data_IF_178568231373
#
_entry.id   IF_178568231373
#
_cell.length_a   1.000
_cell.length_b   1.000
_cell.length_c   1.000
_cell.angle_alpha   90.00
_cell.angle_beta   90.00
_cell.angle_gamma   90.00
#
_symmetry.space_group_name_H-M   'P 1'
#
loop_
_entity.id
_entity.type
_entity.pdbx_description
1 polymer ?
#
# COMPACT_ATOMS: atom_id res chain seq x y z
N UNK A 1 8.07 -17.01 1.28
CA UNK A 1 7.41 -15.77 1.64
C UNK A 1 8.44 -14.15 2.09
N UNK A 2 8.47 -13.32 1.62
CA UNK A 2 9.16 -12.42 2.64
C UNK A 2 7.99 -11.63 3.12
N UNK A 3 8.73 -11.18 4.07
CA UNK A 3 7.78 -10.01 5.12
C UNK A 3 8.53 -8.59 4.48
N UNK A 4 7.86 -7.30 4.63
CA UNK A 4 8.22 -6.21 4.94
C UNK A 4 7.58 -5.53 5.65
N UNK A 5 8.48 -4.66 6.47
CA UNK A 5 7.58 -3.46 7.18
C UNK A 5 7.38 -2.13 6.54
N UNK A 6 6.41 -1.65 6.98
CA UNK A 6 6.10 0.02 6.25
C UNK A 6 4.95 0.31 7.05
N UNK A 7 4.99 1.98 6.59
CA UNK A 7 3.95 2.43 7.75
C UNK A 7 2.86 2.72 6.39
N UNK A 8 1.57 3.17 6.64
CA UNK A 8 0.34 3.33 5.52
C UNK A 8 0.18 4.87 5.44
N UNK A 9 0.61 5.00 4.49
CA UNK A 9 0.58 6.83 3.97
C UNK A 9 -0.94 7.23 3.68
N UNK A 10 -1.45 6.53 3.55
CA UNK A 10 -2.87 6.98 2.44
C UNK A 10 -3.81 5.35 2.59
N UNK A 11 -5.43 5.48 2.53
CA UNK A 11 -6.47 4.31 2.38
C UNK A 11 -7.15 4.70 0.89
N UNK A 12 -6.99 3.87 0.20
CA UNK A 12 -7.37 4.00 -1.23
C UNK A 12 -8.74 3.72 -1.41
N UNK A 13 -9.39 3.89 -0.65
CA UNK A 13 -11.20 3.38 -0.76
C UNK A 13 -10.79 1.72 -1.30
N UNK A 14 -12.17 1.06 -0.81
CA UNK A 14 -12.01 -0.43 -1.57
C UNK A 14 -11.40 -1.29 -0.75
N UNK A 15 -11.32 -1.73 1.07
CA UNK A 15 -10.26 -1.96 1.63
C UNK A 15 -8.61 -2.04 0.78
N UNK A 16 -8.42 -0.67 0.26
CA UNK A 16 -6.79 -1.78 -0.01
C UNK A 16 -6.28 0.20 0.71
N UNK A 17 -4.45 -0.15 0.60
CA UNK A 17 -4.10 0.65 1.53
C UNK A 17 -2.44 1.27 0.10
N UNK A 18 -2.15 2.90 0.65
CA UNK A 18 -0.80 2.68 0.21
C UNK A 18 -0.06 2.53 1.58
N UNK A 19 1.21 1.87 1.17
CA UNK A 19 2.23 1.74 2.11
C UNK A 19 3.53 2.09 1.94
N UNK A 20 4.08 2.75 2.55
CA UNK A 20 5.72 2.86 1.82
C UNK A 20 6.92 2.07 3.00
N UNK A 21 6.94 1.41 1.88
CA UNK A 21 7.90 0.48 2.55
C UNK A 21 9.48 1.17 2.66
N UNK A 22 10.08 1.49 4.01
CA UNK A 22 11.29 1.48 3.36
C UNK A 22 12.28 0.66 3.47
N UNK A 23 12.79 0.73 2.17
CA UNK A 23 13.87 -0.11 1.48
C UNK A 23 15.62 0.27 2.56
N UNK A 24 15.90 -0.37 3.55
CA UNK A 24 17.44 0.29 3.94
C UNK A 24 18.05 0.42 2.69
N UNK A 25 18.47 0.89 2.68
CA UNK A 25 19.50 0.44 1.75
C UNK A 25 20.79 0.21 1.80
N UNK A 26 21.19 -0.60 3.63
CA UNK A 26 21.99 -0.94 3.95
C UNK A 26 21.98 -2.27 3.83
N UNK A 27 22.35 -2.66 2.19
CA UNK A 27 23.11 -3.41 1.97
C UNK A 27 24.48 -3.32 1.91
N UNK A 28 25.34 -4.24 2.78
CA UNK A 28 26.83 -4.58 2.61
C UNK A 28 27.07 -5.33 1.77
N UNK A 29 27.57 -4.72 0.37
CA UNK A 29 27.45 -5.35 -0.96
C UNK A 29 28.04 -4.36 -2.02
N UNK A 30 28.25 -3.11 -2.04
CA UNK A 30 28.75 -2.04 -2.88
C UNK A 30 30.04 -2.29 -2.95
N UNK A 31 30.43 -3.14 -3.59
CA UNK A 31 31.91 -3.83 -4.23
C UNK A 31 32.03 -3.43 -5.60
N UNK A 32 32.05 -2.07 -6.14
CA UNK A 32 32.45 -1.37 -7.18
C UNK A 32 33.44 0.14 -6.75
N UNK A 33 34.49 -0.53 -6.38
CA UNK A 33 35.43 0.94 -6.75
C UNK A 33 36.07 1.70 -8.09
N UNK A 34 34.98 2.37 -8.60
CA UNK A 34 34.65 3.18 -9.46
C UNK A 34 34.89 4.22 -10.02
N UNK A 35 35.20 5.84 -10.02
CA UNK A 35 34.85 6.85 -9.44
C UNK A 35 34.17 7.22 -10.63
N UNK A 36 33.23 8.21 -10.28
CA UNK A 36 32.17 8.68 -11.45
C UNK A 36 30.48 8.93 -11.49
N UNK A 37 30.24 9.40 -9.99
CA UNK A 37 28.90 9.13 -10.14
C UNK A 37 28.60 10.74 -8.97
N UNK A 38 28.28 11.34 -9.08
CA UNK A 38 27.76 12.86 -8.86
C UNK A 38 26.63 12.67 -9.12
N UNK A 39 25.92 12.38 -7.68
CA UNK A 39 24.16 12.73 -7.25
C UNK A 39 24.52 11.53 -6.27
N UNK A 40 24.82 11.73 -4.77
CA UNK A 40 24.20 11.24 -4.23
C UNK A 40 23.25 11.98 -3.20
N UNK A 41 21.76 11.77 -3.70
CA UNK A 41 20.73 12.41 -2.87
C UNK A 41 20.71 11.19 -2.30
N UNK A 42 20.93 11.62 -0.55
CA UNK A 42 20.83 10.67 0.85
C UNK A 42 19.36 10.51 0.80
N UNK A 43 18.55 10.18 -0.52
CA UNK A 43 17.26 10.07 0.02
C UNK A 43 16.82 8.59 0.03
N UNK A 44 16.32 8.17 1.28
CA UNK A 44 15.41 7.22 2.03
C UNK A 44 14.61 6.53 0.96
N UNK A 45 14.99 5.68 0.08
CA UNK A 45 14.25 5.57 -0.98
C UNK A 45 12.76 5.05 -0.73
N UNK A 46 11.67 5.58 -0.06
CA UNK A 46 10.44 5.30 0.10
C UNK A 46 9.54 4.97 -0.69
N UNK A 47 9.68 3.39 -1.32
CA UNK A 47 8.55 2.63 -2.14
C UNK A 47 7.38 2.87 -1.76
N UNK A 48 6.28 3.35 -2.04
CA UNK A 48 4.75 3.26 -1.82
C UNK A 48 4.23 2.24 -2.71
N UNK A 49 3.88 1.45 -2.54
CA UNK A 49 3.15 0.36 -3.21
C UNK A 49 1.55 0.28 -2.52
N UNK A 50 0.58 -0.10 -3.90
CA UNK A 50 -0.59 -0.33 -3.35
C UNK A 50 -0.43 -1.81 -2.27
N UNK A 51 -1.29 -2.03 -1.43
CA UNK A 51 -1.44 -3.40 -0.49
C UNK A 51 -2.88 -3.69 0.05
N UNK A 52 -2.90 -4.56 -0.21
CA UNK A 52 -4.53 -4.86 0.19
C UNK A 52 -4.85 -5.38 1.57
N UNK A 53 -5.47 -4.27 2.54
CA UNK A 53 -5.61 -3.98 3.90
C UNK A 53 -7.12 -5.06 4.49
N UNK A 54 -6.67 -5.86 4.43
CA UNK A 54 -7.15 -7.11 5.29
C UNK A 54 -7.13 -6.95 6.31
N UNK A 55 -5.61 -6.06 7.51
CA UNK A 55 -5.83 -6.31 8.66
C UNK A 55 -6.82 -5.19 9.17
N UNK A 56 -7.15 -4.25 8.35
CA UNK A 56 -7.69 -2.87 8.75
C UNK A 56 -7.12 -1.41 9.12
N UNK A 57 -5.81 -1.87 8.89
CA UNK A 57 -4.88 -1.02 9.51
C UNK A 57 -5.03 0.81 8.92
N UNK A 58 -5.09 1.53 10.22
CA UNK A 58 -5.01 2.85 9.32
C UNK A 58 -3.69 3.93 9.38
N UNK A 59 -4.17 5.03 9.07
CA UNK A 59 -3.13 5.55 8.10
C UNK A 59 -2.01 6.24 9.50
N UNK A 60 -0.70 5.67 9.03
CA UNK A 60 0.19 6.38 10.46
C UNK A 60 0.36 4.94 10.67
N UNK A 61 -0.36 3.62 10.93
CA UNK A 61 0.39 2.37 11.36
C UNK A 61 1.38 1.91 10.56
N UNK A 62 2.67 0.98 11.52
CA UNK A 62 3.45 0.13 10.72
C UNK A 62 3.10 -1.31 10.81
N UNK A 63 2.75 -1.46 9.58
CA UNK A 63 2.05 -2.35 9.34
C UNK A 63 3.77 -3.68 8.53
N UNK A 64 3.04 -5.24 8.64
CA UNK A 64 3.71 -6.08 7.71
C UNK A 64 2.80 -6.63 6.62
N UNK A 65 4.11 -6.28 5.32
CA UNK A 65 3.05 -6.42 4.17
C UNK A 65 4.40 -8.01 3.89
N UNK A 66 3.09 -9.02 3.51
CA UNK A 66 3.40 -10.26 2.94
C UNK A 66 4.04 -10.50 1.32
N UNK A 67 4.55 -10.68 1.31
CA UNK A 67 5.01 -11.52 -0.73
C UNK A 67 4.82 -12.56 -0.59
N UNK A 68 3.80 -13.16 -1.28
CA UNK A 68 3.31 -14.12 -1.87
C UNK A 68 4.56 -14.63 -3.59
N UNK A 69 5.52 -14.97 -2.91
CA UNK A 69 6.70 -15.39 -3.76
C UNK A 69 6.22 -16.12 -5.04
N UNK A 70 5.26 -16.57 -5.00
CA UNK A 70 4.90 -17.86 -6.03
C UNK A 70 3.50 -16.87 -7.20
N UNK A 71 3.66 -15.56 -7.05
CA UNK A 71 2.72 -15.13 -8.10
C UNK A 71 3.19 -15.03 -9.37
N UNK A 72 4.20 -14.18 -9.18
CA UNK A 72 5.28 -13.61 -10.63
C UNK A 72 5.61 -14.80 -11.26
N UNK A 73 6.06 -15.87 -10.64
CA UNK A 73 7.08 -17.19 -10.89
C UNK A 73 5.37 -17.43 -12.05
N UNK A 74 4.11 -17.53 -11.38
CA UNK A 74 3.02 -18.48 -12.20
C UNK A 74 2.73 -17.29 -13.56
N UNK A 75 3.29 -16.04 -13.17
CA UNK A 75 2.49 -15.00 -13.96
C UNK A 75 3.34 -15.39 -15.31
N UNK A 76 4.97 -15.40 -15.23
CA UNK A 76 5.41 -15.53 -15.87
C UNK A 76 5.40 -16.52 -16.85
N UNK A 77 5.36 -17.62 -16.07
CA UNK A 77 4.54 -19.08 -16.97
C UNK A 77 3.59 -18.72 -17.98
N UNK A 78 2.43 -18.58 -17.20
CA UNK A 78 1.21 -18.32 -18.33
C UNK A 78 1.44 -17.38 -19.64
N UNK A 79 2.30 -15.94 -19.17
CA UNK A 79 2.59 -15.00 -20.03
C UNK A 79 3.65 -16.09 -21.33
N UNK A 80 4.39 -16.42 -20.63
CA UNK A 80 5.37 -17.25 -21.74
C UNK A 80 5.24 -18.96 -22.27
N UNK A 81 3.79 -19.51 -21.64
CA UNK A 81 3.37 -20.59 -21.60
C UNK A 81 2.30 -20.54 -22.78
N UNK A 82 1.13 -19.68 -22.57
CA UNK A 82 0.68 -20.10 -23.18
C UNK A 82 0.62 -19.66 -24.94
N UNK A 83 1.38 -18.72 -25.16
CA UNK A 83 1.45 -18.66 -26.44
C UNK A 83 2.28 -19.56 -27.36
N UNK A 84 3.39 -20.52 -26.27
CA UNK A 84 4.06 -21.87 -26.64
C UNK A 84 3.23 -22.80 -27.09
N UNK A 85 2.43 -22.89 -26.07
CA UNK A 85 1.52 -23.93 -26.28
C UNK A 85 0.53 -23.64 -27.52
N UNK A 86 -0.23 -22.39 -27.89
CA UNK A 86 -0.75 -22.07 -28.94
C UNK A 86 -0.07 -22.30 -29.90
N UNK A 87 1.14 -21.93 -30.06
CA UNK A 87 1.92 -22.15 -31.36
C UNK A 87 2.08 -23.77 -31.97
N UNK A 88 2.30 -24.72 -30.74
CA UNK A 88 2.40 -26.08 -30.46
C UNK A 88 1.11 -26.66 -30.90
N UNK A 89 0.27 -26.24 -30.49
CA UNK A 89 -1.35 -26.83 -30.95
C UNK A 89 -1.93 -26.54 -32.37
N UNK A 90 -1.66 -25.38 -32.91
CA UNK A 90 -1.91 -25.03 -33.77
C UNK A 90 -1.28 -25.68 -35.02
N UNK A 91 0.16 -25.39 -34.97
CA UNK A 91 0.57 -26.34 -35.70
C UNK A 91 0.47 -27.49 -35.94
N UNK A 92 -0.21 -28.36 -34.75
CA UNK A 92 -0.48 -29.80 -35.19
C UNK A 92 -1.97 -30.23 -35.77
N UNK A 93 -2.96 -28.90 -35.10
CA UNK A 93 -4.52 -28.96 -35.47
C UNK A 93 -4.17 -28.79 -36.96
N UNK A 94 -3.37 -27.46 -37.56
CA UNK A 94 -3.92 -27.24 -38.81
C UNK A 94 -2.93 -28.12 -39.96
N UNK A 95 -1.55 -28.67 -39.67
CA UNK A 95 -2.00 -30.04 -40.70
C UNK A 95 -2.79 -31.34 -40.55
N UNK A 96 -3.48 -31.36 -39.30
CA UNK A 96 -4.36 -32.22 -39.66
C UNK A 96 -5.54 -32.22 -40.39
N UNK A 97 -5.62 -30.72 -40.44
CA UNK A 97 -7.35 -29.86 -40.77
C UNK A 97 -6.65 -30.04 -42.69
N UNK A 98 -5.62 -29.49 -42.55
CA UNK A 98 -5.13 -29.56 -44.23
C UNK A 98 -5.38 -31.02 -44.73
N UNK A 99 -5.00 -32.45 -44.60
CA UNK A 99 -4.60 -33.16 -45.11
C UNK A 99 -6.34 -33.72 -45.04
N UNK A 100 -7.40 -33.30 -44.23
CA UNK A 100 -8.87 -33.78 -43.66
C UNK A 100 -9.88 -33.27 -44.48
N UNK A 101 -9.39 -31.90 -44.92
CA UNK A 101 -10.18 -30.93 -45.30
C UNK A 101 -9.59 -29.84 -46.87
N UNK A 102 -10.44 -30.05 -47.70
CA UNK A 102 -9.84 -29.52 -48.91
C UNK A 102 -9.36 -27.79 -49.11
N UNK A 103 -8.96 -27.25 -47.76
CA UNK A 103 -8.60 -26.22 -47.74
C UNK A 103 -7.52 -25.56 -48.50
N UNK A 104 -7.44 -24.50 -49.63
CA UNK A 104 -6.54 -24.32 -50.21
C UNK A 104 -5.53 -24.12 -49.38
N UNK A 105 -3.77 -23.70 -49.67
CA UNK A 105 -2.96 -23.49 -48.76
C UNK A 105 -3.13 -22.02 -48.16
N UNK A 106 -3.76 -21.02 -48.50
CA UNK A 106 -3.94 -20.39 -48.23
C UNK A 106 -4.77 -19.65 -46.94
N UNK A 107 -5.84 -20.85 -47.13
CA UNK A 107 -6.88 -21.04 -46.23
C UNK A 107 -6.78 -21.48 -45.21
N UNK A 108 -5.66 -22.24 -45.02
CA UNK A 108 -4.81 -23.20 -43.67
C UNK A 108 -3.69 -22.19 -42.72
N UNK A 109 -3.15 -21.16 -43.49
CA UNK A 109 -2.28 -20.43 -42.78
C UNK A 109 -3.37 -19.07 -42.20
N UNK A 110 -4.67 -18.67 -42.64
CA UNK A 110 -5.69 -17.98 -42.21
C UNK A 110 -6.65 -18.48 -41.07
N UNK A 111 -6.60 -19.49 -41.21
CA UNK A 111 -7.42 -20.85 -39.87
C UNK A 111 -6.17 -20.73 -38.76
N UNK A 112 -5.04 -21.11 -38.91
CA UNK A 112 -3.67 -21.08 -38.29
C UNK A 112 -3.92 -19.38 -37.20
N UNK A 113 -3.87 -18.38 -38.32
CA UNK A 113 -3.68 -17.28 -37.66
C UNK A 113 -4.65 -17.12 -36.37
N UNK A 114 -6.35 -17.04 -37.21
CA UNK A 114 -7.32 -16.46 -36.46
C UNK A 114 -6.98 -17.57 -35.05
N UNK A 115 -6.99 -18.72 -34.87
CA UNK A 115 -6.54 -19.95 -33.59
C UNK A 115 -5.67 -19.11 -33.16
N UNK A 116 -4.56 -18.68 -33.75
CA UNK A 116 -3.31 -18.18 -32.69
C UNK A 116 -3.36 -16.75 -32.10
N UNK A 117 -4.92 -15.66 -32.81
CA UNK A 117 -5.08 -14.51 -32.77
C UNK A 117 -6.24 -14.56 -31.07
N UNK A 118 -6.84 -15.96 -31.48
CA UNK A 118 -8.18 -15.64 -30.02
C UNK A 118 -7.20 -16.92 -29.12
N UNK A 119 -6.48 -17.77 -29.19
CA UNK A 119 -5.70 -18.08 -27.98
C UNK A 119 -4.98 -16.83 -27.56
N UNK A 120 -4.47 -15.69 -28.09
CA UNK A 120 -3.45 -14.51 -27.24
C UNK A 120 -4.58 -13.38 -26.83
N UNK A 121 -5.76 -13.22 -27.53
CA UNK A 121 -6.85 -12.82 -26.59
C UNK A 121 -7.44 -13.50 -25.75
N UNK A 122 -7.09 -14.58 -25.41
CA UNK A 122 -7.89 -15.71 -24.13
C UNK A 122 -6.72 -15.78 -23.62
N UNK A 123 -5.68 -15.81 -24.33
CA UNK A 123 -4.28 -15.82 -22.78
C UNK A 123 -4.49 -14.07 -22.01
N UNK A 124 -4.50 -13.24 -22.84
CA UNK A 124 -4.37 -11.53 -22.12
C UNK A 124 -5.41 -11.39 -21.30
N UNK A 125 -6.47 -12.33 -21.46
CA UNK A 125 -7.97 -11.97 -20.60
C UNK A 125 -8.18 -12.42 -19.42
N UNK A 126 -6.93 -13.96 -18.89
CA UNK A 126 -7.22 -14.82 -18.40
C UNK A 126 -6.15 -14.37 -17.67
N UNK A 127 -4.90 -13.57 -18.66
CA UNK A 127 -3.12 -12.81 -18.19
C UNK A 127 -4.12 -11.75 -16.74
N UNK A 128 -4.82 -10.74 -17.29
CA UNK A 128 -6.09 -9.61 -16.57
C UNK A 128 -7.06 -9.63 -15.42
N UNK A 129 -7.22 -10.85 -15.17
CA UNK A 129 -8.30 -11.73 -14.14
C UNK A 129 -7.27 -12.69 -13.00
N UNK A 130 -5.72 -12.93 -13.46
CA UNK A 130 -4.84 -13.46 -12.74
C UNK A 130 -3.94 -12.19 -11.45
N UNK A 131 -3.67 -11.59 -12.98
CA UNK A 131 -2.71 -10.01 -12.42
C UNK A 131 -3.25 -9.71 -11.35
N UNK A 132 -5.02 -9.42 -10.89
CA UNK A 132 -5.50 -8.95 -9.65
C UNK A 132 -5.02 -9.63 -8.20
N UNK A 133 -4.93 -10.73 -8.57
CA UNK A 133 -4.76 -11.39 -7.04
C UNK A 133 -3.24 -11.55 -6.67
N UNK A 134 -2.07 -10.87 -7.38
CA UNK A 134 -0.68 -10.49 -7.59
C UNK A 134 -0.92 -9.79 -6.29
N UNK A 135 -2.02 -8.51 -5.59
CA UNK A 135 -1.54 -7.36 -4.82
C UNK A 135 -0.98 -8.27 -3.92
N UNK A 136 0.35 -7.71 -2.90
CA UNK A 136 0.46 -7.87 -1.70
C UNK A 136 -0.53 -7.82 -0.53
N UNK A 137 -0.56 -8.28 0.96
CA UNK A 137 -1.58 -7.92 1.76
C UNK A 137 -1.12 -7.84 3.17
N UNK A 138 -1.78 -6.63 3.36
CA UNK A 138 -1.23 -6.58 5.14
C UNK A 138 -1.37 -7.87 5.75
N UNK A 139 -0.63 -8.27 6.74
CA UNK A 139 -0.99 -9.63 7.32
C UNK A 139 -1.27 -9.43 8.53
N UNK A 140 -0.41 -8.13 8.88
CA UNK A 140 -0.64 -7.54 10.39
C UNK A 140 0.33 -6.49 11.28
N UNK A 141 -0.73 -5.53 11.48
CA UNK A 141 0.03 -4.44 12.16
C UNK A 141 0.48 -4.48 13.26
N UNK A 142 2.01 -4.33 12.90
CA UNK A 142 3.00 -4.32 14.00
C UNK A 142 3.30 -3.36 15.06
N UNK A 143 2.87 -2.22 14.70
CA UNK A 143 2.92 -1.28 15.77
C UNK A 143 1.68 -0.40 15.16
N UNK A 144 0.87 -0.21 16.11
CA UNK A 144 -0.73 0.86 15.87
C UNK A 144 0.28 1.96 15.98
N UNK A 145 0.22 3.07 15.62
CA UNK A 145 0.21 4.25 16.45
C UNK A 145 -0.32 4.58 17.77
N UNK A 146 0.59 4.46 18.66
CA UNK A 146 -0.46 5.01 20.24
C UNK A 146 -1.45 6.13 19.86
N UNK A 147 -2.45 5.31 20.34
CA UNK A 147 -3.85 6.25 20.11
C UNK A 147 -3.61 7.49 21.19
N UNK A 148 -3.03 8.15 20.86
CA UNK A 148 -3.24 9.61 21.75
C UNK A 148 -4.52 10.49 21.78
N UNK A 149 -5.29 9.67 22.73
CA UNK A 149 -6.18 10.20 22.78
C UNK A 149 -6.18 12.07 23.25
N UNK A 150 -6.50 12.47 21.96
CA UNK A 150 -6.09 14.13 21.65
C UNK A 150 -6.84 14.70 23.37
N UNK A 151 -5.59 15.06 23.84
CA UNK A 151 -6.34 16.03 25.25
C UNK A 151 -6.83 17.75 24.81
N UNK A 152 -7.65 18.13 24.83
CA UNK A 152 -8.22 19.46 24.85
C UNK A 152 -7.58 20.34 25.42
N UNK A 153 -6.70 21.58 25.04
CA UNK A 153 -6.21 22.40 25.46
C UNK A 153 -7.58 23.72 26.07
N UNK A 154 -7.70 23.84 27.70
CA UNK A 154 -8.78 23.85 28.18
C UNK A 154 -9.07 25.69 27.94
N UNK A 155 -7.94 26.25 26.98
CA UNK A 155 -7.73 27.40 26.81
C UNK A 155 -8.55 28.17 25.59
N UNK A 156 -7.85 27.17 24.37
CA UNK A 156 -8.20 27.60 23.43
C UNK A 156 -9.31 26.76 22.81
N UNK A 157 -9.35 25.21 23.08
CA UNK A 157 -10.00 24.08 23.06
C UNK A 157 -9.45 23.41 21.39
N UNK A 158 -7.84 23.88 21.08
CA UNK A 158 -7.70 23.06 20.48
C UNK A 158 -7.09 21.63 21.02
N UNK A 159 -7.32 20.56 20.03
CA UNK A 159 -6.89 18.88 20.11
C UNK A 159 -5.16 18.85 20.21
N UNK A 160 -4.39 18.66 21.21
CA UNK A 160 -3.19 18.69 21.79
C UNK A 160 -2.91 17.00 21.64
N UNK A 161 -1.69 16.42 20.97
CA UNK A 161 -1.27 15.64 21.09
C UNK A 161 -0.70 15.05 22.60
N UNK A 162 -0.82 14.69 23.86
CA UNK A 162 -0.21 15.16 24.83
C UNK A 162 1.57 14.02 24.75
N UNK A 163 1.67 13.53 23.91
CA UNK A 163 3.27 13.07 23.64
C UNK A 163 3.73 14.07 22.68
N UNK A 164 3.37 15.51 22.07
CA UNK A 164 4.21 16.56 21.38
C UNK A 164 3.42 17.65 22.08
N UNK A 165 3.12 17.67 23.09
CA UNK A 165 2.68 18.66 24.07
C UNK A 165 3.63 20.29 24.03
N UNK A 166 3.30 20.94 23.51
CA UNK A 166 4.60 22.68 24.17
C UNK A 166 4.70 22.62 25.55
N UNK A 167 3.83 22.50 26.07
CA UNK A 167 3.67 22.66 27.64
C UNK A 167 2.63 21.87 28.31
N UNK A 168 2.78 21.04 29.51
CA UNK A 168 1.84 20.91 30.38
C UNK A 168 2.27 21.34 31.80
N UNK A 169 0.98 21.44 32.71
CA UNK A 169 1.06 21.24 34.43
C UNK A 169 0.04 20.36 35.02
N UNK A 170 1.00 19.78 36.28
CA UNK A 170 0.21 19.02 36.85
C UNK A 170 -0.70 20.45 38.06
N UNK A 171 -2.38 20.08 37.64
CA UNK A 171 -3.30 20.81 38.74
C UNK A 171 -4.00 20.35 39.03
N UNK A 172 -4.65 20.45 40.38
CA UNK A 172 -5.48 19.22 41.19
C UNK A 172 -5.54 17.70 40.90
N UNK A 173 -4.10 17.20 40.93
CA UNK A 173 -4.02 16.12 40.31
C UNK A 173 -4.52 15.73 39.09
N UNK A 174 -4.69 16.31 38.57
CA UNK A 174 -4.87 16.13 36.69
C UNK A 174 -3.99 16.70 36.29
N UNK A 175 -3.40 16.29 35.01
CA UNK A 175 -2.25 16.71 33.43
C UNK A 175 -2.79 17.56 32.51
N UNK A 176 -2.62 18.79 32.55
CA UNK A 176 -3.48 19.43 31.28
C UNK A 176 -2.54 19.96 30.60
N UNK A 177 -2.68 20.20 29.26
CA UNK A 177 -1.18 20.24 28.18
C UNK A 177 -2.26 20.85 27.36
N UNK A 178 -1.44 21.98 27.43
CA UNK A 178 -1.28 23.50 26.04
C UNK A 178 -0.73 23.23 24.28
N UNK A 179 -1.21 23.91 24.13
CA UNK A 179 -0.66 23.85 22.56
C UNK A 179 0.46 25.24 22.41
N UNK A 180 0.32 25.69 23.39
CA UNK A 180 1.55 26.95 23.76
C UNK A 180 2.12 27.65 24.97
N UNK A 181 2.94 27.95 25.58
CA UNK A 181 3.35 28.78 26.81
C UNK A 181 2.15 30.05 27.00
N UNK A 182 1.67 30.56 26.22
CA UNK A 182 0.40 31.88 26.56
C UNK A 182 -0.67 30.94 26.95
N UNK A 183 -1.03 30.45 26.67
CA UNK A 183 -2.15 28.95 26.97
C UNK A 183 -2.17 28.77 28.58
N UNK A 184 -1.16 28.41 28.98
CA UNK A 184 -0.52 28.00 30.15
C UNK A 184 -0.68 29.39 31.03
N UNK A 185 0.48 30.11 30.57
CA UNK A 185 0.38 31.45 31.58
C UNK A 185 -1.25 32.07 31.70
N UNK A 186 -2.00 31.98 30.40
CA UNK A 186 -3.72 32.36 30.90
C UNK A 186 -4.39 31.59 31.84
N UNK A 187 -4.43 29.74 31.67
CA UNK A 187 -4.48 29.39 32.43
C UNK A 187 -4.10 29.09 34.33
N UNK A 188 -2.32 29.27 34.30
CA UNK A 188 -2.08 29.82 35.87
C UNK A 188 -3.19 30.85 36.34
N UNK A 189 -3.20 31.90 34.90
CA UNK A 189 -3.72 33.20 35.96
C UNK A 189 -5.16 32.93 36.63
N UNK A 190 -5.81 32.56 36.00
CA UNK A 190 -7.44 31.93 36.19
C UNK A 190 -7.60 30.38 35.67
N UNK A 191 -7.12 29.73 36.59
CA UNK A 191 -8.23 28.28 36.28
C UNK A 191 -9.01 27.90 36.55
N UNK A 192 -9.89 28.51 37.33
CA UNK A 192 -11.17 28.27 38.34
C UNK A 192 -12.03 28.48 36.54
N UNK A 193 -11.99 29.81 35.75
CA UNK A 193 -12.67 30.37 34.65
C UNK A 193 -12.28 29.01 33.42
N UNK A 194 -11.62 28.19 33.15
CA UNK A 194 -11.09 27.50 32.31
C UNK A 194 -11.98 26.05 32.48
N UNK A 195 -11.26 25.80 33.92
CA UNK A 195 -12.24 24.32 34.40
C UNK A 195 -13.61 24.61 34.80
N UNK A 196 -14.64 25.67 34.92
CA UNK A 196 -15.88 25.61 34.96
C UNK A 196 -16.57 24.81 33.80
N UNK A 197 -17.58 23.95 34.42
CA UNK A 197 -18.39 23.02 33.45
C UNK A 197 -19.03 23.72 33.43
N UNK A 198 -18.60 23.94 31.43
CA UNK A 198 -19.58 24.30 30.44
C UNK A 198 -21.07 23.65 30.46
N UNK A 199 -21.67 24.29 31.26
CA UNK A 199 -23.48 23.68 31.03
C UNK A 199 -23.73 23.85 29.63
N UNK A 200 -23.65 23.37 28.74
CA UNK A 200 -23.93 23.48 27.81
C UNK A 200 -25.53 24.00 27.65
N UNK A 201 -26.31 24.40 27.09
CA UNK A 201 -27.61 24.41 26.81
C UNK A 201 -28.02 23.12 25.56
N UNK A 202 -28.35 22.52 25.58
CA UNK A 202 -29.14 21.61 24.45
C UNK A 202 -29.95 22.39 23.98
N UNK A 203 -29.13 23.17 22.84
CA UNK A 203 -30.05 24.31 21.87
C UNK A 203 -30.67 22.74 21.15
N UNK A 204 -31.90 22.19 21.40
CA UNK A 204 -32.64 21.54 20.08
C UNK A 204 -33.27 22.80 19.64
N UNK A 205 -32.76 22.53 17.86
CA UNK A 205 -33.33 22.61 16.90
C UNK A 205 -33.39 22.35 15.53
#
# INVERSE_FOLDING_TARGET
MKQAQGIVTAIAGQGKAQVAIVTDDTLPGCSSRTEHCHHCSEGTSSLVIKVCNRAGAGVGDNVSVLFKSGAVLKSVLILLGIPMIGILVGAILGNSLYENSRLSQGGAFLAGAACFGFALVLAVIIYRQVSEDIQPCIDRVVAQKPATQGTIDPVCGMEVDPARAAVKIDYEGKTYFFCNAGCLEAFIREPSRYLAPTDCPRLNR
#
